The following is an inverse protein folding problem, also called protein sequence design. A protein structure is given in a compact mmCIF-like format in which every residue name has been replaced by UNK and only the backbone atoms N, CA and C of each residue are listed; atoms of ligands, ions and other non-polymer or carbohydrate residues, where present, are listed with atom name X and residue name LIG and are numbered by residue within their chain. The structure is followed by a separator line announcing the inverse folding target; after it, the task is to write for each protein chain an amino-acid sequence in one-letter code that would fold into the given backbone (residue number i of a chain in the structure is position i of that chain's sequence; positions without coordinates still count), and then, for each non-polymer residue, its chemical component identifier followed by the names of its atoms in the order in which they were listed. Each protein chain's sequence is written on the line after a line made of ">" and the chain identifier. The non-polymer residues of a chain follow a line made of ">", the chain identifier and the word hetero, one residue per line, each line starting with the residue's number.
data_IF_404612045219
#
_entry.id   IF_404612045219
#
_cell.length_a   1.000
_cell.length_b   1.000
_cell.length_c   1.000
_cell.angle_alpha   90.00
_cell.angle_beta   90.00
_cell.angle_gamma   90.00
#
_symmetry.space_group_name_H-M   'P 1'
#
loop_
_entity.id
_entity.type
_entity.pdbx_description
1 polymer ?
#
# COMPACT_ATOMS: atom_id res chain seq x y z
N UNK A 1 -10.69 -7.13 -2.46
CA UNK A 1 -11.27 -5.82 -3.73
C UNK A 1 -10.07 -4.64 -3.48
N UNK A 2 -9.67 -4.24 -2.45
CA UNK A 2 -8.69 -3.31 -2.24
C UNK A 2 -7.36 -3.50 -3.17
N UNK A 3 -7.02 -4.67 -2.85
CA UNK A 3 -5.85 -4.97 -3.45
C UNK A 3 -5.70 -4.99 -4.73
N UNK A 4 -7.05 -5.80 -5.43
CA UNK A 4 -7.32 -5.62 -7.08
C UNK A 4 -7.18 -4.43 -7.51
N UNK A 5 -7.61 -3.28 -7.07
CA UNK A 5 -8.51 -2.21 -7.39
C UNK A 5 -6.53 -1.06 -7.62
N UNK A 6 -5.54 -1.46 -6.67
CA UNK A 6 -4.22 -1.16 -6.77
C UNK A 6 -3.21 -1.92 -7.61
N UNK A 7 -3.92 -2.84 -8.26
CA UNK A 7 -3.08 -3.49 -9.77
C UNK A 7 -2.95 -2.28 -10.64
N UNK A 8 -1.78 -2.63 -11.23
CA UNK A 8 -2.03 -1.80 -12.67
C UNK A 8 -3.05 -1.95 -13.85
N UNK A 9 -3.16 -3.70 -13.78
CA UNK A 9 -3.75 -3.91 -15.01
C UNK A 9 -5.84 -2.56 -14.04
N UNK A 10 -5.91 -2.30 -13.31
CA UNK A 10 -6.66 -1.78 -13.15
C UNK A 10 -7.14 -0.50 -12.81
N UNK A 11 -6.17 0.04 -12.78
CA UNK A 11 -5.22 1.52 -12.73
C UNK A 11 -5.50 2.18 -14.25
N UNK A 12 -5.23 0.92 -15.25
CA UNK A 12 -5.37 1.46 -16.28
C UNK A 12 -6.14 1.23 -17.23
N UNK A 13 -7.29 0.47 -16.42
CA UNK A 13 -8.79 -0.03 -17.40
C UNK A 13 -9.26 1.16 -16.44
N UNK A 14 -8.95 1.86 -15.63
CA UNK A 14 -9.67 3.32 -14.83
C UNK A 14 -9.09 4.54 -15.53
N UNK A 15 -7.86 4.76 -15.98
CA UNK A 15 -7.81 5.65 -16.90
C UNK A 15 -8.38 4.92 -18.28
N UNK A 16 -8.28 4.51 -19.36
CA UNK A 16 -8.62 4.05 -20.08
C UNK A 16 -10.39 4.71 -20.39
N UNK A 17 -11.33 4.54 -18.95
CA UNK A 17 -12.63 4.78 -19.34
C UNK A 17 -12.37 6.13 -18.47
N UNK A 18 -11.76 6.30 -18.38
CA UNK A 18 -11.96 8.07 -17.70
C UNK A 18 -11.89 8.78 -18.72
N UNK A 19 -12.29 10.42 -18.21
CA UNK A 19 -12.69 11.54 -19.02
C UNK A 19 -11.53 11.78 -19.18
N UNK A 20 -10.96 11.89 -20.80
CA UNK A 20 -9.54 11.79 -21.49
C UNK A 20 -9.13 13.44 -20.92
N UNK A 21 -10.00 14.51 -21.29
CA UNK A 21 -9.64 15.98 -20.71
C UNK A 21 -9.84 16.34 -19.42
N UNK A 22 -9.84 15.88 -18.49
CA UNK A 22 -10.63 16.20 -17.04
C UNK A 22 -9.57 16.25 -16.15
N UNK A 23 -9.69 17.56 -15.34
CA UNK A 23 -8.63 17.78 -14.43
C UNK A 23 -9.03 18.16 -13.21
N UNK A 24 -8.96 17.35 -12.34
CA UNK A 24 -8.74 16.18 -12.22
C UNK A 24 -9.68 15.22 -12.81
N UNK A 25 -8.28 13.83 -13.01
CA UNK A 25 -9.09 12.61 -13.63
C UNK A 25 -10.61 12.00 -13.32
N UNK A 26 -11.88 12.31 -14.21
CA UNK A 26 -13.09 11.90 -13.56
C UNK A 26 -13.32 10.76 -14.72
N UNK A 27 -14.45 9.66 -13.40
CA UNK A 27 -14.82 8.38 -14.40
C UNK A 27 -16.65 8.77 -13.69
N UNK A 28 -17.37 8.25 -14.86
CA UNK A 28 -19.32 8.53 -14.52
C UNK A 28 -19.53 7.31 -14.09
N UNK A 29 -20.80 6.63 -13.43
CA UNK A 29 -20.94 5.77 -12.87
C UNK A 29 -21.06 4.80 -13.65
N UNK A 30 -21.55 4.87 -15.49
CA UNK A 30 -22.12 4.09 -16.38
C UNK A 30 -20.67 3.93 -16.72
N UNK A 31 -19.51 4.47 -16.68
CA UNK A 31 -18.00 3.86 -16.90
C UNK A 31 -17.93 2.89 -16.10
N UNK A 32 -17.79 3.00 -14.43
CA UNK A 32 -17.46 2.64 -13.53
C UNK A 32 -18.12 1.02 -13.93
N UNK A 33 -19.66 1.37 -14.16
CA UNK A 33 -20.32 0.13 -14.69
C UNK A 33 -19.73 -1.12 -15.52
N UNK A 34 -18.60 -0.43 -16.71
CA UNK A 34 -18.43 -1.18 -17.82
C UNK A 34 -17.09 -1.70 -17.75
N UNK A 35 -16.36 -1.58 -16.78
CA UNK A 35 -14.97 -1.86 -16.45
C UNK A 35 -14.73 -3.62 -16.23
N UNK A 36 -13.80 -3.70 -16.95
CA UNK A 36 -13.55 -4.79 -17.41
C UNK A 36 -12.38 -5.76 -15.90
N UNK A 37 -12.89 -6.44 -15.22
CA UNK A 37 -12.75 -6.69 -13.85
C UNK A 37 -12.17 -7.89 -14.10
N UNK A 38 -10.73 -8.46 -13.82
CA UNK A 38 -10.42 -10.04 -13.65
C UNK A 38 -10.53 -10.72 -12.39
N UNK A 39 -11.53 -11.20 -12.07
CA UNK A 39 -11.33 -11.78 -10.75
C UNK A 39 -11.79 -13.46 -11.22
N UNK A 40 -10.98 -14.38 -10.22
CA UNK A 40 -10.73 -15.60 -10.39
C UNK A 40 -12.62 -15.83 -10.06
N UNK A 41 -13.15 -17.29 -10.68
CA UNK A 41 -14.89 -17.23 -10.43
C UNK A 41 -14.81 -18.16 -8.96
N UNK A 42 -13.77 -18.91 -8.16
CA UNK A 42 -14.16 -19.44 -6.91
C UNK A 42 -14.05 -19.01 -6.26
N UNK A 43 -14.84 -18.29 -5.10
CA UNK A 43 -14.60 -17.12 -4.17
C UNK A 43 -13.82 -17.50 -2.69
N UNK A 44 -13.86 -19.09 -2.53
CA UNK A 44 -12.33 -19.64 -1.96
C UNK A 44 -11.05 -18.70 -2.67
N UNK A 45 -11.40 -19.09 -4.00
CA UNK A 45 -9.85 -18.42 -4.23
C UNK A 45 -9.65 -17.40 -4.08
N UNK A 46 -10.80 -16.70 -4.46
CA UNK A 46 -10.23 -15.12 -3.73
C UNK A 46 -10.24 -14.89 -2.57
N UNK A 47 -10.44 -15.53 -2.21
CA UNK A 47 -10.54 -15.28 -0.31
C UNK A 47 -8.95 -15.41 0.16
N UNK A 48 -8.59 -16.88 -0.23
CA UNK A 48 -7.49 -17.13 0.10
C UNK A 48 -6.34 -16.44 -0.59
N UNK A 49 -6.53 -15.85 -1.46
CA UNK A 49 -5.45 -14.83 -2.10
C UNK A 49 -5.94 -13.42 -1.30
N UNK A 50 -6.92 -13.14 -1.03
CA UNK A 50 -7.07 -11.62 -0.20
C UNK A 50 -6.44 -12.20 1.35
N UNK A 51 -6.44 -13.01 1.94
CA UNK A 51 -5.73 -13.73 3.44
C UNK A 51 -4.82 -13.60 2.62
N UNK A 52 -3.86 -13.99 2.13
CA UNK A 52 -2.09 -14.40 1.96
C UNK A 52 -2.09 -12.50 1.47
N UNK A 53 -2.26 -11.66 0.83
CA UNK A 53 -2.01 -10.62 0.78
C UNK A 53 -2.49 -9.57 1.89
N UNK A 54 -3.19 -9.72 2.42
CA UNK A 54 -3.49 -8.79 3.90
C UNK A 54 -2.77 -9.47 4.75
N UNK A 55 -1.93 -10.57 5.00
CA UNK A 55 -0.98 -10.94 6.27
C UNK A 55 0.49 -9.87 6.12
N UNK A 56 0.84 -9.92 3.92
CA UNK A 56 1.94 -9.50 4.09
C UNK A 56 2.17 -7.84 3.83
N UNK A 57 1.24 -7.32 3.96
CA UNK A 57 0.61 -6.00 4.26
C UNK A 57 0.60 -6.10 5.51
N UNK A 58 0.17 -6.88 6.69
CA UNK A 58 -0.19 -6.57 8.28
C UNK A 58 1.51 -6.92 8.09
N UNK A 59 2.39 -7.86 7.72
CA UNK A 59 3.93 -8.11 8.20
C UNK A 59 4.76 -6.90 7.73
N UNK A 60 3.82 -6.17 6.34
CA UNK A 60 4.98 -4.75 5.91
C UNK A 60 5.18 -3.77 6.90
N UNK A 61 3.80 -3.45 7.89
CA UNK A 61 3.61 -2.39 8.46
C UNK A 61 4.50 -2.68 10.07
N UNK A 62 4.39 -4.03 10.28
CA UNK A 62 4.86 -4.49 11.73
C UNK A 62 6.77 -4.14 11.29
N UNK A 63 7.50 -4.41 10.25
CA UNK A 63 8.88 -3.90 10.14
C UNK A 63 8.59 -2.40 9.45
N UNK A 64 7.78 -1.82 8.80
CA UNK A 64 8.11 0.18 8.86
C UNK A 64 8.21 0.34 10.48
N UNK A 65 6.97 0.29 11.24
CA UNK A 65 7.23 0.43 12.57
C UNK A 65 8.05 -0.17 13.08
N UNK A 66 9.23 -0.86 13.24
CA UNK A 66 10.34 -1.67 13.88
C UNK A 66 11.50 -0.52 13.12
N UNK A 67 11.94 -0.31 12.08
CA UNK A 67 12.36 0.35 11.64
C UNK A 67 12.58 1.68 11.95
N UNK A 68 11.31 2.55 11.98
CA UNK A 68 10.87 4.00 12.56
C UNK A 68 11.58 3.80 13.81
N UNK A 69 10.73 2.64 15.11
CA UNK A 69 11.12 2.64 16.36
C UNK A 69 13.36 2.77 16.09
N UNK A 70 13.94 2.15 15.16
CA UNK A 70 15.35 1.69 15.48
C UNK A 70 15.70 3.21 14.76
N UNK A 71 15.35 3.45 13.93
CA UNK A 71 15.55 5.51 13.42
C UNK A 71 15.55 6.43 15.00
N UNK A 72 14.57 6.19 15.22
CA UNK A 72 14.66 7.18 15.98
C UNK A 72 15.88 6.30 17.60
N UNK A 73 15.65 5.71 17.84
CA UNK A 73 16.91 5.06 18.75
C UNK A 73 18.35 5.12 18.39
N UNK A 74 18.48 5.19 17.17
CA UNK A 74 20.03 5.78 16.33
C UNK A 74 20.22 6.99 16.62
N UNK A 75 19.02 7.85 16.51
CA UNK A 75 19.10 9.79 16.50
C UNK A 75 19.31 10.10 18.16
N UNK A 76 18.41 9.16 19.23
CA UNK A 76 18.73 9.49 20.70
C UNK A 76 19.83 8.61 21.15
N UNK A 77 20.36 7.72 20.63
CA UNK A 77 21.91 7.24 21.13
C UNK A 77 23.04 8.32 20.22
N UNK A 78 23.11 9.13 19.50
CA UNK A 78 23.88 9.87 18.59
C UNK A 78 23.63 10.94 19.54
N UNK A 79 22.38 11.15 19.66
CA UNK A 79 22.52 12.44 20.88
C UNK A 79 23.17 12.18 22.07
N UNK A 80 22.67 11.20 22.70
CA UNK A 80 23.66 11.19 24.08
C UNK A 80 25.32 11.10 24.11
N UNK A 81 25.42 10.45 23.03
CA UNK A 81 27.10 10.44 22.94
C UNK A 81 27.63 11.91 22.05
N UNK A 82 27.15 12.62 21.36
CA UNK A 82 27.71 14.12 21.06
C UNK A 82 27.31 14.63 22.07
N UNK A 83 26.59 14.61 23.17
CA UNK A 83 26.56 16.19 24.07
C UNK A 83 27.30 14.97 25.53
N UNK A 84 28.23 14.15 25.27
CA UNK A 84 28.66 13.50 26.34
C UNK A 84 27.88 13.31 27.13
N UNK A 85 26.75 12.78 27.37
CA UNK A 85 25.53 12.49 28.41
C UNK A 85 26.32 10.68 28.55
N UNK A 86 26.34 10.34 27.68
CA UNK A 86 27.11 8.62 27.53
C UNK A 86 28.25 8.39 27.10
N UNK A 87 29.33 8.03 27.57
CA UNK A 87 30.60 7.85 26.95
C UNK A 87 30.76 6.48 27.08
N UNK A 88 31.52 6.37 26.12
CA UNK A 88 32.07 4.74 25.40
C UNK A 88 33.08 4.55 26.74
N UNK A 89 33.87 3.61 27.31
CA UNK A 89 34.75 2.91 27.94
C UNK A 89 35.53 2.29 27.67
#
# INVERSE_FOLDING_TARGET
>A
LTQYSNSEFFKKEIELNSLSSAIPKKINLGQISNLKVIIPLNYEEQTHIATILSDIDSEIEVLKKKQAKYKQLKQGLMQNLLTGKIRLV
#
